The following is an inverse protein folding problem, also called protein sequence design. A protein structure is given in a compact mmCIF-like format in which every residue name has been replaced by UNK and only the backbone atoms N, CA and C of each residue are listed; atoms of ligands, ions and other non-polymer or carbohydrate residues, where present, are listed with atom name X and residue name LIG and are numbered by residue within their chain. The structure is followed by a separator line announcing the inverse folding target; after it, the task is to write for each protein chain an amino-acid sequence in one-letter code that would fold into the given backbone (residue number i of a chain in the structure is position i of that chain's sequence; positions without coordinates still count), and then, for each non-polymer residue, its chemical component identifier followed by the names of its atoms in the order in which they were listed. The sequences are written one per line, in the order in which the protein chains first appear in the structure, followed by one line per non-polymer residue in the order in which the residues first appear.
data_IF_561143305280
#
_entry.id   IF_561143305280
#
_cell.length_a   1.000
_cell.length_b   1.000
_cell.length_c   1.000
_cell.angle_alpha   90.00
_cell.angle_beta   90.00
_cell.angle_gamma   90.00
#
_symmetry.space_group_name_H-M   'P 1'
#
loop_
_entity.id
_entity.type
_entity.pdbx_description
1 polymer ?
#
# COMPACT_ATOMS: atom_id res chain seq x y z
N UNK A 1 -0.03 -5.77 15.25
CA UNK A 1 -1.01 -5.23 16.13
C UNK A 1 -1.96 -6.07 16.05
N UNK A 2 -3.17 -5.51 16.90
CA UNK A 2 -3.86 -6.38 17.93
C UNK A 2 -5.34 -6.45 16.41
N UNK A 3 -6.38 -7.38 16.77
CA UNK A 3 -7.63 -7.67 16.06
C UNK A 3 -8.15 -6.23 15.98
N UNK A 4 -8.35 -5.28 16.99
CA UNK A 4 -9.27 -4.33 17.01
C UNK A 4 -8.35 -2.79 16.17
N UNK A 5 -6.65 -2.90 16.78
CA UNK A 5 -6.06 -2.32 15.74
C UNK A 5 -6.09 -2.63 14.20
N UNK A 6 -6.27 -3.61 13.93
CA UNK A 6 -6.62 -3.97 12.16
C UNK A 6 -7.67 -3.42 11.81
N UNK A 7 -8.67 -4.34 12.68
CA UNK A 7 -10.24 -3.39 12.00
C UNK A 7 -10.31 -1.62 12.04
N UNK A 8 -10.32 -1.54 13.19
CA UNK A 8 -9.65 0.18 13.01
C UNK A 8 -8.77 0.69 11.89
N UNK A 9 -7.97 -0.12 12.18
CA UNK A 9 -6.73 0.58 10.38
C UNK A 9 -8.11 0.84 9.27
N UNK A 10 -8.82 -0.43 9.38
CA UNK A 10 -9.17 -1.25 7.87
C UNK A 10 -10.45 -0.09 7.71
N UNK A 11 -11.09 0.89 8.73
CA UNK A 11 -11.58 1.13 8.85
C UNK A 11 -11.41 3.17 8.10
N UNK A 12 -9.84 3.10 8.57
CA UNK A 12 -9.55 4.69 8.32
C UNK A 12 -8.39 4.50 6.81
N UNK A 13 -9.04 3.30 5.94
CA UNK A 13 -7.96 3.22 4.84
C UNK A 13 -8.38 4.05 3.70
N UNK A 14 -9.81 4.40 3.45
CA UNK A 14 -10.23 4.88 2.26
C UNK A 14 -9.30 6.67 2.68
N UNK A 15 -9.52 6.84 4.18
CA UNK A 15 -8.56 8.24 4.00
C UNK A 15 -7.30 8.53 3.90
N UNK A 16 -6.70 7.55 3.93
CA UNK A 16 -4.99 7.08 4.01
C UNK A 16 -4.87 7.68 2.12
N UNK A 17 -4.03 8.79 2.28
CA UNK A 17 -4.00 8.97 0.43
C UNK A 17 -2.03 8.73 0.14
N UNK A 18 -2.48 9.05 -1.44
CA UNK A 18 -1.25 8.14 -1.79
C UNK A 18 0.02 9.61 -1.77
N UNK A 19 0.88 9.43 -1.64
CA UNK A 19 2.08 10.24 -1.11
C UNK A 19 2.22 11.34 -2.49
N UNK A 20 2.31 12.60 -2.22
CA UNK A 20 2.18 14.09 -2.96
C UNK A 20 3.58 14.25 -3.28
N UNK A 21 4.58 13.36 -4.32
CA UNK A 21 5.24 14.02 -4.61
C UNK A 21 6.00 14.28 -6.34
N UNK A 22 6.83 15.68 -5.73
CA UNK A 22 6.99 16.35 -6.87
C UNK A 22 7.77 15.24 -8.16
N UNK A 23 8.91 14.85 -8.11
CA UNK A 23 9.94 14.40 -8.60
C UNK A 23 10.00 12.95 -8.32
N UNK A 24 10.45 12.06 -9.47
CA UNK A 24 10.52 10.27 -9.61
C UNK A 24 11.16 10.41 -7.87
N UNK A 25 12.14 10.95 -7.83
CA UNK A 25 12.95 10.78 -7.04
C UNK A 25 12.75 10.91 -5.69
N UNK A 26 11.95 12.01 -5.75
CA UNK A 26 11.26 12.34 -4.24
C UNK A 26 10.49 10.98 -3.95
N UNK A 27 9.60 10.64 -4.73
CA UNK A 27 8.70 9.58 -4.89
C UNK A 27 9.59 8.19 -4.37
N UNK A 28 10.32 7.70 -4.93
CA UNK A 28 11.59 6.86 -4.68
C UNK A 28 11.87 6.83 -3.41
N UNK A 29 12.64 8.41 -2.63
CA UNK A 29 12.88 8.10 -1.79
C UNK A 29 11.68 8.06 -0.12
N UNK A 30 10.54 8.74 -0.40
CA UNK A 30 9.50 8.41 0.25
C UNK A 30 9.17 7.29 0.41
N UNK A 31 8.68 6.37 -0.46
CA UNK A 31 8.91 4.84 -0.57
C UNK A 31 9.65 4.13 -0.10
N UNK A 32 10.88 4.28 0.00
CA UNK A 32 11.72 3.91 0.92
C UNK A 32 11.62 4.07 2.39
N UNK A 33 11.27 5.22 2.33
CA UNK A 33 11.10 5.80 4.30
C UNK A 33 9.69 4.97 4.59
N UNK A 34 9.01 4.83 3.47
CA UNK A 34 7.50 4.52 4.03
C UNK A 34 7.90 2.97 4.39
N UNK A 35 8.33 1.93 3.90
CA UNK A 35 8.68 0.96 3.77
C UNK A 35 9.30 0.67 5.02
N UNK A 36 10.26 1.49 4.55
CA UNK A 36 11.48 1.23 6.12
C UNK A 36 10.44 1.44 7.48
N UNK A 37 9.84 2.00 8.11
CA UNK A 37 8.89 2.81 8.88
C UNK A 37 8.09 1.39 9.18
N UNK A 38 7.77 0.54 8.47
CA UNK A 38 6.64 -0.97 8.85
C UNK A 38 5.15 -0.21 9.12
N UNK A 39 5.27 0.98 9.40
CA UNK A 39 3.94 1.52 10.48
C UNK A 39 2.98 1.54 9.16
N UNK A 40 1.56 0.75 9.39
CA UNK A 40 0.20 0.46 8.49
C UNK A 40 0.01 1.35 7.34
N UNK A 41 -0.04 2.72 8.03
CA UNK A 41 -0.42 3.95 7.00
C UNK A 41 0.65 4.36 6.07
N UNK A 42 1.93 4.07 6.54
CA UNK A 42 2.63 4.46 5.82
C UNK A 42 2.91 3.52 4.79
N UNK A 43 2.76 2.37 4.72
CA UNK A 43 2.79 1.38 3.95
C UNK A 43 1.69 0.89 3.01
N UNK A 44 0.53 1.74 3.21
CA UNK A 44 -0.30 1.55 2.72
C UNK A 44 -0.54 3.03 1.05
N UNK A 45 0.14 3.58 2.12
CA UNK A 45 0.46 5.61 1.04
C UNK A 45 1.23 4.83 0.12
N UNK A 46 2.25 3.60 0.25
CA UNK A 46 3.17 3.45 -0.81
C UNK A 46 2.38 2.72 -1.29
N UNK A 47 1.52 1.85 -1.34
CA UNK A 47 0.94 0.87 -2.59
C UNK A 47 -0.35 1.83 -3.11
N UNK A 48 -0.84 2.60 -2.14
CA UNK A 48 -1.63 3.75 -3.18
C UNK A 48 -1.05 4.51 -4.36
N UNK A 49 0.13 4.89 -3.76
CA UNK A 49 1.18 5.51 -4.75
C UNK A 49 2.01 5.06 -6.15
N UNK A 50 1.96 3.93 -6.08
CA UNK A 50 2.34 3.20 -6.87
C UNK A 50 0.95 2.12 -7.91
N UNK A 51 -0.48 2.16 -7.23
CA UNK A 51 -1.40 2.19 -7.77
C UNK A 51 -2.02 3.12 -8.96
N UNK A 52 -1.52 4.09 -8.33
CA UNK A 52 -2.24 5.59 -9.18
C UNK A 52 -1.34 5.82 -10.48
N UNK A 53 0.19 5.42 -10.17
CA UNK A 53 1.22 5.38 -11.19
C UNK A 53 1.08 4.15 -11.60
N UNK A 54 0.58 3.02 -11.46
CA UNK A 54 0.60 1.87 -12.23
C UNK A 54 -0.79 2.47 -13.70
N UNK A 55 -1.89 3.21 -13.14
CA UNK A 55 -3.21 3.84 -13.90
C UNK A 55 -2.44 4.54 -15.15
N UNK A 56 -1.18 5.79 -14.18
CA UNK A 56 -0.89 6.66 -15.33
C UNK A 56 -0.27 6.27 -16.29
N UNK A 57 0.58 5.18 -15.98
CA UNK A 57 1.40 4.29 -17.20
C UNK A 57 0.31 3.99 -18.18
N UNK A 58 -0.54 2.90 -17.31
CA UNK A 58 -1.39 2.35 -18.56
C UNK A 58 -1.83 3.20 -19.38
N UNK A 59 -2.62 4.56 -19.12
CA UNK A 59 -3.17 5.50 -20.36
C UNK A 59 -1.99 6.04 -20.95
N UNK A 60 -0.59 5.72 -20.91
CA UNK A 60 0.54 6.24 -21.77
C UNK A 60 0.57 4.80 -22.70
N UNK A 61 0.35 3.67 -22.16
CA UNK A 61 0.58 2.46 -23.27
C UNK A 61 1.50 1.78 -21.90
N UNK A 62 1.87 2.68 -20.97
CA UNK A 62 3.35 1.80 -20.42
C UNK A 62 2.69 0.81 -19.06
N UNK A 63 4.32 -0.04 -18.44
CA UNK A 63 4.05 -0.28 -17.44
C UNK A 63 4.65 -0.19 -16.49
N UNK A 64 4.33 -0.60 -15.32
CA UNK A 64 5.29 -0.24 -14.02
C UNK A 64 6.61 -0.76 -14.72
N UNK A 65 7.35 0.13 -13.80
CA UNK A 65 8.80 0.06 -13.72
C UNK A 65 9.41 -1.00 -13.34
N UNK A 66 10.39 -2.00 -12.47
CA UNK A 66 10.49 -3.13 -11.95
C UNK A 66 11.08 -2.29 -10.17
N UNK A 67 11.42 -1.32 -10.39
CA UNK A 67 11.37 -0.62 -8.80
C UNK A 67 10.29 -0.22 -8.36
N UNK A 68 9.08 0.03 -8.81
CA UNK A 68 7.61 0.08 -8.60
C UNK A 68 7.44 -0.99 -8.55
N UNK A 69 7.30 -2.39 -8.83
CA UNK A 69 7.31 -3.32 -9.29
C UNK A 69 7.11 -3.91 -7.38
N UNK A 70 8.61 -3.83 -7.37
CA UNK A 70 9.73 -3.88 -6.07
C UNK A 70 8.75 -3.16 -4.48
N UNK A 71 8.24 -1.94 -4.36
CA UNK A 71 8.20 -1.34 -3.70
C UNK A 71 6.62 -1.58 -2.96
N UNK A 72 5.66 -2.13 -4.05
CA UNK A 72 4.34 -2.27 -3.99
C UNK A 72 4.41 -3.67 -3.55
N UNK A 73 5.00 -4.89 -4.22
CA UNK A 73 5.47 -6.18 -3.20
C UNK A 73 5.92 -6.06 -1.86
N UNK A 74 6.78 -5.44 -1.55
CA UNK A 74 7.15 -5.03 -0.64
C UNK A 74 6.38 -4.53 0.57
N UNK A 75 6.00 -3.60 0.41
CA UNK A 75 4.75 -3.08 1.11
C UNK A 75 3.63 -3.64 1.90
N UNK A 76 2.54 -4.78 0.51
CA UNK A 76 1.76 -5.47 0.52
C UNK A 76 2.25 -6.66 1.40
N UNK A 77 3.56 -7.36 1.14
CA UNK A 77 3.76 -8.04 1.70
C UNK A 77 4.06 -7.98 3.50
N UNK A 78 4.09 -7.11 3.91
CA UNK A 78 4.45 -6.43 5.24
C UNK A 78 2.96 -6.72 5.55
N UNK A 79 2.22 -5.16 4.70
CA UNK A 79 0.98 -4.98 6.22
C UNK A 79 0.04 -5.79 5.72
N UNK A 80 -0.15 -7.07 4.68
CA UNK A 80 -0.97 -7.52 4.29
C UNK A 80 -0.89 -8.90 5.14
N UNK A 81 0.46 -9.52 5.62
CA UNK A 81 0.44 -10.79 6.46
C UNK A 81 0.17 -10.52 7.75
N UNK A 82 0.84 -8.91 8.07
CA UNK A 82 0.23 -8.09 9.79
C UNK A 82 -1.01 -8.55 9.79
N UNK A 83 -1.68 -7.98 8.67
CA UNK A 83 -3.09 -7.70 9.04
C UNK A 83 -4.30 -9.09 9.08
N UNK A 84 -3.50 -9.65 7.96
CA UNK A 84 -4.02 -11.27 8.25
C UNK A 84 -4.03 -12.40 9.05
N UNK A 85 -2.25 -12.21 9.99
CA UNK A 85 -2.27 -12.78 11.36
C UNK A 85 -3.27 -12.00 12.40
N UNK A 86 -3.41 -10.65 12.62
CA UNK A 86 -4.39 -9.99 13.49
C UNK A 86 -5.44 -10.13 13.79
N UNK A 87 -5.99 -10.31 12.08
CA UNK A 87 -7.27 -10.44 11.90
C UNK A 87 -7.90 -12.20 11.59
N UNK A 88 -6.62 -12.72 11.86
CA UNK A 88 -7.19 -14.35 11.61
C UNK A 88 -7.56 -14.76 10.29
N UNK A 89 -7.62 -14.26 9.18
CA UNK A 89 -8.00 -14.10 7.58
C UNK A 89 -7.08 -14.56 7.07
N UNK A 90 -7.18 -14.78 5.65
CA UNK A 90 -6.16 -15.26 4.46
C UNK A 90 -5.21 -14.06 4.08
N UNK A 91 -4.27 -13.98 3.19
CA UNK A 91 -3.74 -12.65 2.69
C UNK A 91 -4.76 -12.62 1.52
N UNK A 92 -5.74 -13.38 0.54
CA UNK A 92 -6.72 -12.75 0.04
C UNK A 92 -7.93 -12.19 0.10
N UNK A 93 -8.14 -12.72 1.57
CA UNK A 93 -9.14 -11.73 2.39
C UNK A 93 -9.05 -10.43 2.64
N UNK A 94 -7.85 -10.16 2.96
CA UNK A 94 -7.32 -9.14 3.14
C UNK A 94 -6.82 -8.10 2.06
N UNK A 95 -6.98 -8.91 1.04
CA UNK A 95 -6.90 -7.85 -0.31
C UNK A 95 -8.29 -7.45 -0.65
N UNK A 96 -9.13 -8.50 -0.37
CA UNK A 96 -10.39 -8.28 -0.32
C UNK A 96 -10.85 -7.14 0.31
N UNK A 97 -10.66 -7.14 1.31
CA UNK A 97 -11.19 -6.15 2.34
C UNK A 97 -10.78 -4.56 2.19
N UNK A 98 -9.12 -4.48 1.79
CA UNK A 98 -8.56 -3.44 1.53
C UNK A 98 -9.17 -2.63 0.41
N UNK A 99 -9.40 -3.80 -0.68
CA UNK A 99 -10.17 -3.26 -1.96
C UNK A 99 -11.49 -2.17 -1.49
N UNK A 100 -12.11 -3.06 -0.49
CA UNK A 100 -13.80 -2.97 -0.13
C UNK A 100 -13.20 -1.39 0.82
N UNK A 101 -12.79 -1.45 1.63
CA UNK A 101 -12.57 -0.05 2.34
C UNK A 101 -11.61 1.02 1.58
N UNK A 102 -10.97 0.58 0.55
CA UNK A 102 -9.87 1.90 0.22
C UNK A 102 -10.45 2.74 -0.85
N UNK A 103 -11.47 2.02 -1.87
CA UNK A 103 -11.41 2.02 -3.29
C UNK A 103 -12.71 3.46 -3.09
#
# INVERSE_FOLDING_TARGET
MTKEQAESFLHTAESIHALSCKTPKQREENCREGIKSCAPDALLQVIKTVMERREERARQGKKLTLLDLHFIEQAEDILYEELAISLSISRVEVEEKIKAYAS
#
